data_IF_254937411115
#
_entry.id   IF_254937411115
#
_cell.length_a   1.000
_cell.length_b   1.000
_cell.length_c   1.000
_cell.angle_alpha   90.00
_cell.angle_beta   90.00
_cell.angle_gamma   90.00
#
_symmetry.space_group_name_H-M   'P 1'
#
loop_
_entity.id
_entity.type
_entity.pdbx_description
1 polymer ?
#
# COMPACT_ATOMS: atom_id res chain seq x y z
N UNK A 1 6.02 13.37 10.13
CA UNK A 1 4.60 12.82 9.85
C UNK A 1 4.37 12.29 8.14
N UNK A 2 4.19 11.22 7.82
CA UNK A 2 3.87 10.69 6.62
C UNK A 2 2.92 11.79 5.84
N UNK A 3 2.95 12.82 5.12
CA UNK A 3 1.54 13.64 4.76
C UNK A 3 1.39 12.26 3.77
N UNK A 4 -0.06 12.34 3.88
CA UNK A 4 -0.59 11.47 3.08
C UNK A 4 -1.22 12.25 1.96
N UNK A 5 -1.37 13.24 1.70
CA UNK A 5 -1.75 13.68 0.67
C UNK A 5 -3.03 14.22 0.89
N UNK A 6 -4.19 13.46 1.31
CA UNK A 6 -5.33 13.45 1.69
C UNK A 6 -5.98 13.30 2.77
N UNK A 7 -7.75 13.79 2.97
CA UNK A 7 -8.33 13.31 4.50
C UNK A 7 -8.66 12.02 4.48
N UNK A 8 -8.77 11.65 5.52
CA UNK A 8 -9.66 10.12 5.49
C UNK A 8 -11.02 10.70 6.81
N UNK A 9 -12.25 10.53 6.16
CA UNK A 9 -13.46 10.00 6.51
C UNK A 9 -13.73 9.07 7.42
N UNK A 10 -13.85 9.30 8.32
CA UNK A 10 -14.52 7.87 9.46
C UNK A 10 -12.99 7.25 9.46
N UNK A 11 -11.87 7.24 10.06
CA UNK A 11 -10.52 6.56 10.01
C UNK A 11 -10.87 5.65 11.31
N UNK A 12 -10.38 4.26 10.35
CA UNK A 12 -10.36 3.06 11.51
C UNK A 12 -9.53 2.67 12.21
N UNK A 13 -8.36 3.37 12.03
CA UNK A 13 -7.14 3.74 12.51
C UNK A 13 -6.50 4.53 13.68
N UNK A 14 -6.29 4.43 14.25
CA UNK A 14 -5.71 5.58 15.23
C UNK A 14 -4.61 6.45 14.36
N UNK A 15 -4.38 7.42 15.03
CA UNK A 15 -2.95 8.26 14.21
C UNK A 15 -2.33 7.60 15.39
N UNK A 16 -1.84 7.15 16.38
CA UNK A 16 -1.12 6.70 17.31
C UNK A 16 -0.33 5.35 16.12
N UNK A 17 -1.40 4.21 16.44
CA UNK A 17 -1.18 2.95 15.33
C UNK A 17 -0.45 3.65 13.89
N UNK A 18 -0.65 4.54 13.12
CA UNK A 18 -0.32 4.98 11.90
C UNK A 18 1.16 5.27 12.20
N UNK A 19 1.11 5.93 13.49
CA UNK A 19 2.58 6.35 13.51
C UNK A 19 3.74 4.79 13.76
N UNK A 20 3.14 3.98 14.81
CA UNK A 20 4.09 2.82 15.41
C UNK A 20 4.32 2.04 13.95
N UNK A 21 3.10 2.11 13.20
CA UNK A 21 3.20 1.24 11.25
C UNK A 21 4.77 1.45 10.95
N UNK A 22 5.03 3.29 10.71
CA UNK A 22 5.96 3.59 10.10
C UNK A 22 6.71 4.27 10.47
N UNK A 23 7.39 3.57 11.95
CA UNK A 23 8.60 3.96 12.78
C UNK A 23 9.76 3.01 12.32
N UNK A 24 9.64 2.15 11.68
CA UNK A 24 11.03 1.05 11.24
C UNK A 24 10.72 1.03 9.44
N UNK A 25 9.59 1.57 9.04
CA UNK A 25 9.62 1.25 7.67
C UNK A 25 9.63 2.61 6.45
N UNK A 26 10.44 2.83 5.67
CA UNK A 26 10.49 3.46 4.55
C UNK A 26 8.84 4.06 3.82
N UNK A 27 8.62 5.04 3.74
CA UNK A 27 7.50 5.39 3.09
C UNK A 27 8.07 6.00 1.84
N UNK A 28 7.23 4.87 0.96
CA UNK A 28 7.54 5.37 -0.41
C UNK A 28 6.21 5.78 -1.57
N UNK A 29 6.31 6.78 -2.36
CA UNK A 29 5.15 7.36 -3.00
C UNK A 29 4.88 5.95 -4.21
N UNK A 30 3.43 5.77 -4.28
CA UNK A 30 3.18 4.76 -5.64
C UNK A 30 3.87 4.75 -6.66
N UNK A 31 3.98 5.71 -7.12
CA UNK A 31 4.58 6.08 -8.34
C UNK A 31 6.26 5.56 -8.54
N UNK A 32 6.73 5.29 -7.36
CA UNK A 32 8.17 5.39 -6.84
C UNK A 32 7.87 3.55 -7.20
N UNK A 33 7.45 2.71 -6.71
CA UNK A 33 6.98 1.36 -6.32
C UNK A 33 8.16 0.51 -7.71
N UNK A 34 7.74 0.81 -8.60
CA UNK A 34 8.26 0.75 -10.17
C UNK A 34 9.67 0.48 -9.95
N UNK A 35 10.36 1.57 -9.39
CA UNK A 35 11.79 2.31 -9.40
C UNK A 35 12.61 1.28 -8.11
N UNK A 36 11.68 1.49 -6.78
CA UNK A 36 12.07 0.72 -5.57
C UNK A 36 12.67 -1.07 -6.23
N UNK A 37 11.46 -1.56 -6.67
CA UNK A 37 10.94 -2.75 -7.13
C UNK A 37 12.68 -3.19 -7.45
N UNK A 38 12.95 -2.49 -9.15
CA UNK A 38 14.02 -2.18 -9.89
C UNK A 38 15.50 -2.19 -9.31
N UNK A 39 15.87 -1.35 -8.40
CA UNK A 39 16.89 -1.05 -7.68
C UNK A 39 17.68 -2.24 -6.71
N UNK A 40 17.31 -3.61 -6.84
CA UNK A 40 17.83 -4.28 -5.81
C UNK A 40 18.37 -4.11 -4.69
N UNK A 41 18.22 -2.88 -3.88
CA UNK A 41 18.63 -2.34 -2.59
C UNK A 41 17.09 -2.10 -1.81
N UNK A 42 17.14 -3.78 -1.09
CA UNK A 42 15.90 -3.92 -0.50
C UNK A 42 16.14 -4.37 1.02
N UNK A 43 16.87 -3.79 1.86
CA UNK A 43 17.53 -3.81 2.99
C UNK A 43 16.32 -3.38 4.02
N UNK A 44 15.80 -2.83 3.48
CA UNK A 44 14.73 -1.73 4.13
C UNK A 44 13.44 -2.04 3.76
N UNK A 45 12.75 -2.39 4.89
CA UNK A 45 11.05 -2.61 4.84
C UNK A 45 10.68 -0.81 4.50
N UNK A 46 9.65 -1.40 3.70
CA UNK A 46 8.78 -0.18 3.26
C UNK A 46 7.51 -0.09 3.06
N UNK A 47 6.86 1.09 2.76
CA UNK A 47 5.43 1.42 3.03
C UNK A 47 4.77 2.14 2.19
N UNK A 48 3.54 2.23 1.51
CA UNK A 48 2.59 2.57 0.84
C UNK A 48 1.28 2.72 1.24
N UNK A 49 0.84 3.93 0.29
CA UNK A 49 -0.28 4.59 0.03
C UNK A 49 -1.09 4.60 -1.02
N UNK A 50 -2.22 4.19 -1.07
CA UNK A 50 -3.16 3.68 -2.51
C UNK A 50 -4.93 3.91 -1.74
N UNK A 51 -5.84 4.68 -2.91
CA UNK A 51 -7.05 5.13 -2.76
C UNK A 51 -7.09 3.66 -4.18
N UNK A 52 -8.21 3.10 -3.07
CA UNK A 52 -9.19 2.06 -3.85
C UNK A 52 -9.91 2.63 -5.19
N UNK A 53 -9.38 3.14 -6.68
CA UNK A 53 -10.92 3.51 -7.38
C UNK A 53 -11.87 2.44 -8.06
N UNK A 54 -10.98 1.41 -8.53
CA UNK A 54 -11.82 0.29 -9.00
C UNK A 54 -11.84 -1.10 -8.41
N UNK A 55 -12.21 -2.12 -8.92
CA UNK A 55 -12.40 -3.58 -8.62
C UNK A 55 -12.74 -4.17 -9.56
N UNK A 56 -11.79 -5.15 -10.01
CA UNK A 56 -12.26 -6.21 -10.88
C UNK A 56 -13.58 -7.21 -10.28
N UNK A 57 -14.29 -7.37 -11.04
CA UNK A 57 -14.73 -8.69 -11.29
C UNK A 57 -13.95 -10.04 -10.71
N UNK A 58 -14.53 -10.77 -9.57
CA UNK A 58 -13.92 -11.99 -9.14
C UNK A 58 -13.33 -13.21 -10.57
N UNK A 59 -11.44 -13.27 -10.28
CA UNK A 59 -11.56 -13.53 -11.10
C UNK A 59 -10.94 -15.24 -10.56
N UNK A 60 -10.84 -16.14 -11.42
CA UNK A 60 -10.20 -17.71 -10.76
C UNK A 60 -8.57 -17.85 -11.48
N UNK A 61 -7.76 -18.34 -10.52
CA UNK A 61 -6.39 -18.63 -10.63
C UNK A 61 -6.41 -20.21 -11.42
N UNK A 62 -5.32 -20.69 -12.27
CA UNK A 62 -5.22 -21.74 -12.60
C UNK A 62 -4.99 -22.73 -11.80
N UNK A 63 -4.86 -22.24 -9.62
CA UNK A 63 -5.07 -23.51 -9.08
C UNK A 63 -6.00 -23.08 -8.72
N UNK A 64 -7.13 -23.03 -9.16
CA UNK A 64 -8.57 -23.25 -8.19
C UNK A 64 -8.71 -21.83 -7.47
N UNK A 65 -8.02 -20.75 -7.23
CA UNK A 65 -8.36 -19.64 -5.75
C UNK A 65 -9.08 -18.77 -6.76
N UNK A 66 -9.62 -18.12 -6.25
CA UNK A 66 -10.31 -17.04 -6.59
C UNK A 66 -9.78 -15.92 -6.16
N UNK A 67 -9.48 -14.84 -6.57
CA UNK A 67 -9.11 -13.25 -6.52
C UNK A 67 -9.67 -11.83 -7.20
N UNK A 68 -9.48 -11.09 -6.69
CA UNK A 68 -9.62 -9.56 -6.88
C UNK A 68 -8.45 -8.78 -7.09
N UNK A 69 -8.73 -7.30 -8.28
CA UNK A 69 -7.67 -6.92 -8.65
C UNK A 69 -8.28 -5.33 -8.10
N UNK A 70 -7.34 -4.70 -7.47
CA UNK A 70 -7.83 -3.48 -7.01
C UNK A 70 -7.03 -2.27 -7.63
N UNK A 71 -7.38 -1.09 -8.91
CA UNK A 71 -6.97 -0.45 -9.40
C UNK A 71 -7.17 0.92 -8.49
#
# INVERSE_FOLDING_TARGET
MPHLGFAIVNPKVSMQFLKQAFEEKEYIKLNKVNYKKAAASTDKDWITFGVVASKSETKRSNAGNSFIIFG
#
